data_IF_491081524168
#
_entry.id   IF_491081524168
#
_cell.length_a   1.000
_cell.length_b   1.000
_cell.length_c   1.000
_cell.angle_alpha   90.00
_cell.angle_beta   90.00
_cell.angle_gamma   90.00
#
_symmetry.space_group_name_H-M   'P 1'
#
loop_
_entity.id
_entity.type
_entity.pdbx_description
1 polymer ?
#
# COMPACT_ATOMS: atom_id res chain seq x y z
N UNK A 1 -53.33 -24.77 -2.81
CA UNK A 1 -52.53 -25.47 -2.22
C UNK A 1 -51.30 -24.19 -1.24
N UNK A 2 -51.45 -24.03 -0.21
CA UNK A 2 -50.94 -22.86 0.70
C UNK A 2 -49.93 -23.36 1.27
N UNK A 3 -48.54 -23.12 0.89
CA UNK A 3 -47.53 -23.47 1.69
C UNK A 3 -46.28 -22.54 1.62
N UNK A 4 -46.39 -21.75 2.86
CA UNK A 4 -45.29 -21.33 3.70
C UNK A 4 -43.98 -21.12 3.51
N UNK A 5 -43.66 -19.82 4.19
CA UNK A 5 -42.34 -19.08 3.91
C UNK A 5 -41.90 -19.97 5.39
N UNK A 6 -40.55 -20.14 5.41
CA UNK A 6 -39.54 -20.20 6.13
C UNK A 6 -38.47 -19.26 5.84
N UNK A 7 -37.45 -18.51 7.18
CA UNK A 7 -37.49 -18.86 8.13
C UNK A 7 -36.42 -18.16 8.56
N UNK A 8 -36.66 -16.70 9.67
CA UNK A 8 -36.07 -15.87 10.01
C UNK A 8 -35.02 -16.58 11.44
N UNK A 9 -33.72 -16.61 11.03
CA UNK A 9 -32.37 -17.02 12.24
C UNK A 9 -31.70 -16.48 11.72
N UNK A 10 -31.04 -14.78 12.19
CA UNK A 10 -29.30 -15.08 12.36
C UNK A 10 -29.48 -15.61 14.06
N UNK A 11 -28.26 -15.97 14.05
CA UNK A 11 -27.57 -16.51 15.23
C UNK A 11 -26.14 -16.90 15.34
N UNK A 12 -25.32 -16.25 15.02
CA UNK A 12 -24.29 -17.00 15.70
C UNK A 12 -23.09 -15.81 16.42
N UNK A 13 -23.04 -15.54 17.34
CA UNK A 13 -22.06 -15.60 18.77
C UNK A 13 -21.04 -15.32 17.91
N UNK A 14 -19.95 -14.61 18.44
CA UNK A 14 -19.37 -13.75 19.77
C UNK A 14 -18.30 -12.70 19.08
N UNK A 15 -18.76 -11.53 20.40
CA UNK A 15 -17.61 -10.71 20.10
C UNK A 15 -17.38 -9.83 21.60
N UNK A 16 -17.36 -10.06 22.89
CA UNK A 16 -17.28 -9.53 24.15
C UNK A 16 -16.81 -8.47 23.70
N UNK A 17 -17.64 -6.85 23.77
CA UNK A 17 -17.40 -5.76 24.26
C UNK A 17 -18.20 -5.60 25.25
N UNK A 18 -17.10 -5.90 26.52
CA UNK A 18 -17.56 -5.60 27.90
C UNK A 18 -17.73 -4.25 28.24
N UNK A 19 -19.63 -3.49 27.79
CA UNK A 19 -19.38 -2.14 27.38
C UNK A 19 -19.17 -1.97 29.52
N UNK A 20 -18.35 -1.54 30.35
CA UNK A 20 -18.29 -0.91 31.60
C UNK A 20 -20.00 0.50 31.37
N UNK A 21 -20.93 -0.59 31.86
CA UNK A 21 -22.03 0.45 32.11
C UNK A 21 -21.73 1.05 33.56
N UNK A 22 -21.15 2.37 33.72
CA UNK A 22 -21.28 2.73 34.83
C UNK A 22 -22.22 2.93 35.73
N UNK A 23 -22.68 1.60 36.96
CA UNK A 23 -23.12 2.30 37.89
C UNK A 23 -23.55 3.45 38.92
N UNK A 24 -24.81 4.21 38.65
CA UNK A 24 -24.66 5.44 38.93
C UNK A 24 -24.89 5.74 41.16
N UNK A 25 -23.48 5.39 41.42
CA UNK A 25 -23.58 6.14 43.06
C UNK A 25 -23.09 6.75 43.75
N UNK A 26 -23.77 7.57 43.84
CA UNK A 26 -23.47 9.28 44.56
C UNK A 26 -23.56 10.38 44.15
N UNK A 27 -24.61 11.13 44.17
CA UNK A 27 -24.55 12.81 43.86
C UNK A 27 -23.29 13.70 44.36
N UNK A 28 -22.23 13.41 43.36
CA UNK A 28 -21.53 14.73 43.19
C UNK A 28 -22.22 15.90 42.94
N UNK A 29 -22.31 17.00 43.74
CA UNK A 29 -22.28 18.74 43.69
C UNK A 29 -21.79 18.73 42.64
N UNK A 30 -22.62 19.07 41.42
CA UNK A 30 -22.29 19.86 40.27
C UNK A 30 -21.63 21.00 40.29
N UNK A 31 -20.04 21.42 41.34
CA UNK A 31 -19.60 22.73 41.02
C UNK A 31 -18.11 22.63 40.78
N UNK A 32 -17.39 21.52 40.72
CA UNK A 32 -16.39 21.50 40.48
C UNK A 32 -15.85 20.44 39.62
N UNK A 33 -15.97 20.33 38.04
CA UNK A 33 -15.60 20.08 37.02
C UNK A 33 -14.13 20.31 37.09
N UNK A 34 -13.00 19.68 37.68
CA UNK A 34 -11.99 19.79 37.47
C UNK A 34 -11.47 19.93 35.70
N UNK A 35 -11.38 21.51 35.07
CA UNK A 35 -11.64 21.94 34.02
C UNK A 35 -9.92 22.16 33.76
N UNK A 36 -8.92 21.56 32.79
CA UNK A 36 -7.99 21.83 32.83
C UNK A 36 -7.37 23.22 31.70
N UNK A 37 -6.68 23.90 32.52
CA UNK A 37 -6.55 25.34 31.81
C UNK A 37 -6.42 24.80 30.38
N UNK A 38 -6.51 26.15 29.62
CA UNK A 38 -6.71 26.49 28.17
C UNK A 38 -5.48 26.03 27.71
N UNK A 39 -4.47 26.93 28.11
CA UNK A 39 -3.10 26.79 27.87
C UNK A 39 -2.66 25.74 28.06
N UNK A 40 -2.80 24.76 28.90
CA UNK A 40 -2.55 22.95 28.34
C UNK A 40 -2.77 22.23 27.24
N UNK A 41 -4.07 22.44 27.68
CA UNK A 41 -4.79 21.56 26.06
C UNK A 41 -4.24 21.74 24.89
N UNK A 42 -3.94 23.73 24.62
CA UNK A 42 -3.94 24.44 23.64
C UNK A 42 -2.34 23.47 23.42
N UNK A 43 -1.35 23.64 24.30
CA UNK A 43 -0.29 22.37 24.50
C UNK A 43 -0.19 21.35 23.47
N UNK A 44 -1.04 20.45 24.68
CA UNK A 44 -1.54 19.15 24.41
C UNK A 44 -1.99 18.91 22.65
N UNK A 45 -2.85 19.30 22.37
CA UNK A 45 -3.41 19.77 20.89
C UNK A 45 -1.39 19.95 19.75
N UNK A 46 -1.07 21.03 20.04
CA UNK A 46 0.29 21.00 19.36
C UNK A 46 0.83 19.61 19.64
N UNK A 47 1.18 19.33 20.72
CA UNK A 47 2.08 18.61 20.74
C UNK A 47 1.92 17.13 20.44
N UNK A 48 0.63 16.54 19.82
CA UNK A 48 -0.19 15.69 19.54
C UNK A 48 -0.33 16.20 18.13
N UNK A 49 -0.62 17.34 17.59
CA UNK A 49 -0.60 17.45 15.95
C UNK A 49 0.62 17.49 15.27
N UNK A 50 2.00 17.58 16.19
CA UNK A 50 3.41 16.97 15.93
C UNK A 50 3.77 15.91 15.88
N UNK A 51 3.36 14.90 16.66
CA UNK A 51 3.34 13.79 17.10
C UNK A 51 2.27 13.17 15.01
N UNK A 52 1.39 13.25 15.19
CA UNK A 52 0.76 12.76 13.53
C UNK A 52 1.53 13.23 12.74
N UNK A 53 2.21 14.08 12.45
CA UNK A 53 2.60 14.84 11.33
C UNK A 53 4.19 14.06 11.20
N UNK A 54 4.74 13.51 12.50
CA UNK A 54 6.25 12.68 12.38
C UNK A 54 5.70 11.80 11.90
N UNK A 55 4.64 11.07 12.42
CA UNK A 55 4.20 9.49 11.85
C UNK A 55 3.80 9.69 10.53
N UNK A 56 3.25 10.26 10.29
CA UNK A 56 3.14 10.53 9.03
C UNK A 56 4.37 10.48 7.40
N UNK A 57 5.09 11.12 8.56
CA UNK A 57 6.49 11.71 7.56
C UNK A 57 7.19 10.55 7.91
N UNK A 58 7.32 9.81 8.68
CA UNK A 58 7.89 8.56 9.10
C UNK A 58 7.05 7.36 8.21
N UNK A 59 5.90 7.36 8.60
CA UNK A 59 5.44 6.52 7.03
C UNK A 59 5.54 6.66 5.77
N UNK A 60 5.60 7.76 5.17
CA UNK A 60 5.90 7.77 3.91
C UNK A 60 7.98 7.38 3.42
N UNK A 61 8.25 7.66 4.75
CA UNK A 61 10.22 7.36 4.51
C UNK A 61 10.27 5.57 4.43
N UNK A 62 9.32 4.87 5.29
CA UNK A 62 9.27 3.74 5.33
C UNK A 62 8.87 3.16 3.54
N UNK A 63 7.83 3.72 3.15
CA UNK A 63 7.57 3.23 1.83
C UNK A 63 8.33 3.51 1.01
N UNK A 64 9.11 5.02 0.61
CA UNK A 64 10.28 4.80 0.12
C UNK A 64 11.47 4.00 0.14
N UNK A 65 11.89 3.89 1.63
CA UNK A 65 12.93 2.92 2.01
C UNK A 65 12.72 1.57 1.25
N UNK A 66 11.81 1.22 1.42
CA UNK A 66 10.80 0.02 1.00
C UNK A 66 11.00 -0.31 -0.91
N UNK A 67 10.88 1.08 -1.71
CA UNK A 67 10.88 1.24 -2.62
C UNK A 67 12.51 0.71 -3.23
N UNK A 68 13.20 1.44 -2.34
CA UNK A 68 14.52 1.80 -2.48
C UNK A 68 15.47 0.64 -2.69
N UNK A 69 15.13 -0.35 -1.52
CA UNK A 69 15.39 -1.93 -1.15
C UNK A 69 15.36 -2.56 -2.25
N UNK A 70 14.08 -2.51 -2.65
CA UNK A 70 13.15 -3.21 -3.88
C UNK A 70 14.13 -3.24 -5.24
N UNK A 71 14.39 -1.95 -5.66
CA UNK A 71 15.22 -1.28 -6.78
C UNK A 71 16.56 -1.75 -6.74
N UNK A 72 17.13 -1.61 -5.16
CA UNK A 72 18.17 -2.32 -5.30
C UNK A 72 18.98 -3.48 -5.40
N UNK A 73 17.73 -4.55 -5.03
CA UNK A 73 17.99 -5.94 -5.07
C UNK A 73 17.72 -6.59 -6.64
N UNK A 74 16.92 -5.86 -7.78
CA UNK A 74 17.04 -5.77 -9.02
C UNK A 74 16.12 -6.80 -9.96
N UNK A 75 15.94 -8.06 -8.61
CA UNK A 75 15.52 -9.57 -9.50
C UNK A 75 14.25 -9.32 -9.85
N UNK A 76 13.19 -8.16 -9.06
CA UNK A 76 12.54 -7.91 -10.10
C UNK A 76 12.04 -6.91 -11.42
N UNK A 77 11.11 -7.25 -12.28
CA UNK A 77 11.26 -6.57 -13.27
C UNK A 77 10.63 -5.14 -13.20
N UNK A 78 10.08 -5.01 -12.27
CA UNK A 78 8.79 -3.76 -12.08
C UNK A 78 9.17 -4.02 -10.05
N UNK A 79 10.17 -2.61 -9.48
CA UNK A 79 10.15 -2.58 -8.15
C UNK A 79 8.55 -2.81 -7.32
N UNK A 80 7.35 -2.08 -8.16
CA UNK A 80 6.57 -1.71 -7.60
C UNK A 80 5.37 -2.67 -7.53
N UNK A 81 6.30 -4.29 -8.03
CA UNK A 81 5.45 -5.17 -7.71
C UNK A 81 5.15 -6.01 -6.22
N UNK A 82 6.35 -5.53 -5.53
CA UNK A 82 5.70 -5.82 -4.05
C UNK A 82 5.27 -4.64 -3.83
N UNK A 83 3.98 -5.20 -3.13
CA UNK A 83 3.50 -4.46 -2.06
C UNK A 83 4.20 -4.03 -0.93
N UNK A 84 4.03 -3.08 -0.53
CA UNK A 84 4.34 -2.57 0.54
C UNK A 84 3.80 -3.08 1.88
N UNK A 85 4.72 -3.97 2.91
CA UNK A 85 4.21 -4.74 4.02
C UNK A 85 5.05 -4.70 5.49
N UNK A 86 4.95 -4.06 6.47
CA UNK A 86 5.82 -3.75 7.73
C UNK A 86 6.57 -5.15 7.58
N UNK A 87 6.02 -5.69 7.74
CA UNK A 87 7.36 -7.18 7.96
C UNK A 87 8.16 -7.50 6.51
N UNK A 88 8.11 -6.40 5.56
CA UNK A 88 8.86 -6.85 4.34
C UNK A 88 10.43 -5.93 5.18
N UNK A 89 10.18 -5.14 5.94
CA UNK A 89 11.29 -4.22 6.35
C UNK A 89 12.32 -4.08 7.10
N UNK A 90 11.95 -5.40 7.59
CA UNK A 90 13.20 -6.38 8.09
C UNK A 90 13.84 -7.11 7.13
N UNK A 91 13.01 -8.06 6.17
CA UNK A 91 14.15 -8.41 5.07
C UNK A 91 13.20 -8.47 3.91
N UNK A 92 13.37 -7.59 2.99
CA UNK A 92 13.06 -7.42 1.87
C UNK A 92 13.06 -8.54 0.63
N UNK A 93 14.63 -9.30 0.69
CA UNK A 93 15.07 -10.23 0.00
C UNK A 93 14.63 -11.13 0.49
N UNK A 94 14.17 -11.71 1.14
CA UNK A 94 12.94 -13.02 1.53
C UNK A 94 12.07 -12.42 0.97
N UNK A 95 11.06 -11.10 1.46
CA UNK A 95 9.88 -11.03 0.36
C UNK A 95 9.80 -11.17 -0.56
N UNK A 96 10.98 -10.79 -1.63
CA UNK A 96 11.10 -10.61 -3.33
C UNK A 96 11.80 -12.33 -3.37
N UNK A 97 12.50 -13.38 -2.58
CA UNK A 97 12.29 -14.48 -2.69
C UNK A 97 10.44 -15.20 -3.03
N UNK A 98 9.91 -15.03 -1.98
CA UNK A 98 8.82 -15.78 -1.62
C UNK A 98 7.73 -14.93 -3.02
N UNK A 99 7.64 -14.17 -3.20
CA UNK A 99 7.24 -13.37 -4.21
C UNK A 99 7.60 -13.80 -5.78
N UNK A 100 8.92 -14.05 -5.85
CA UNK A 100 9.48 -14.92 -7.37
C UNK A 100 9.28 -16.34 -7.34
N UNK A 101 8.95 -17.08 -6.29
CA UNK A 101 8.71 -18.30 -6.29
C UNK A 101 7.50 -18.31 -6.29
N UNK A 102 6.08 -17.98 -5.83
CA UNK A 102 5.41 -17.87 -5.76
C UNK A 102 4.79 -17.03 -7.67
N UNK A 103 5.43 -16.46 -7.81
CA UNK A 103 4.99 -15.57 -9.21
C UNK A 103 6.35 -15.23 -10.16
N UNK A 104 6.85 -16.55 -10.63
CA UNK A 104 8.22 -16.44 -11.55
C UNK A 104 7.89 -15.46 -12.46
N UNK A 105 6.89 -15.04 -13.26
CA UNK A 105 7.27 -14.05 -14.54
C UNK A 105 7.20 -12.54 -13.81
N UNK A 106 7.03 -12.57 -12.69
CA UNK A 106 7.76 -10.79 -12.64
C UNK A 106 9.21 -10.77 -12.43
N UNK A 107 10.54 -11.58 -12.25
CA UNK A 107 11.36 -11.66 -12.87
C UNK A 107 11.68 -11.51 -14.04
N UNK A 108 10.95 -11.70 -14.82
CA UNK A 108 11.15 -11.75 -15.93
C UNK A 108 11.26 -10.68 -16.94
N UNK A 109 12.59 -10.07 -17.17
CA UNK A 109 12.59 -8.85 -18.29
C UNK A 109 12.55 -9.21 -20.12
N UNK A 110 12.04 -8.52 -20.20
CA UNK A 110 12.06 -9.46 -21.71
C UNK A 110 13.01 -8.16 -21.93
N UNK A 111 13.98 -9.24 -23.05
CA UNK A 111 15.33 -8.47 -23.38
C UNK A 111 15.49 -8.67 -24.83
N UNK A 112 15.36 -7.81 -25.78
CA UNK A 112 16.11 -8.07 -26.98
C UNK A 112 14.96 -7.58 -28.03
N UNK A 113 15.11 -7.50 -29.41
CA UNK A 113 14.10 -7.56 -30.19
C UNK A 113 13.03 -8.67 -30.47
N UNK A 114 11.82 -7.71 -29.81
CA UNK A 114 10.94 -8.77 -30.04
C UNK A 114 10.17 -9.02 -31.55
N UNK A 115 10.87 -8.68 -32.54
CA UNK A 115 10.90 -9.26 -34.28
C UNK A 115 9.78 -8.79 -34.60
N UNK A 116 8.80 -7.29 -34.26
CA UNK A 116 7.66 -6.59 -34.45
C UNK A 116 8.29 -5.47 -35.40
N UNK A 117 7.69 -5.49 -36.39
CA UNK A 117 7.70 -4.47 -37.74
C UNK A 117 8.72 -4.78 -38.86
N UNK A 118 8.41 -3.95 -40.38
CA UNK A 118 9.24 -4.26 -41.30
C UNK A 118 10.39 -4.46 -40.87
N UNK A 119 11.16 -5.44 -40.99
CA UNK A 119 12.73 -5.64 -40.56
C UNK A 119 13.15 -5.34 -41.99
N UNK A 120 13.07 -4.20 -42.65
CA UNK A 120 13.88 -4.19 -43.82
C UNK A 120 15.71 -4.47 -43.56
N UNK A 121 15.80 -5.55 -44.92
CA UNK A 121 17.41 -5.98 -44.72
C UNK A 121 18.00 -4.65 -44.78
N UNK A 122 18.87 -4.56 -43.86
CA UNK A 122 19.66 -3.46 -43.59
C UNK A 122 20.30 -3.36 -44.76
N UNK A 123 19.92 -2.76 -45.48
CA UNK A 123 20.22 -1.70 -46.70
C UNK A 123 20.09 -0.50 -46.86
N UNK A 124 21.64 0.18 -46.17
CA UNK A 124 21.32 1.42 -46.08
C UNK A 124 20.19 2.26 -47.10
N UNK A 125 19.52 3.27 -47.02
CA UNK A 125 18.84 3.42 -48.21
C UNK A 125 19.70 4.23 -48.85
N UNK A 126 19.71 3.89 -50.25
CA UNK A 126 20.76 4.97 -51.32
C UNK A 126 19.84 5.77 -51.42
N UNK A 127 20.31 6.89 -51.14
CA UNK A 127 19.44 7.92 -51.71
C UNK A 127 19.84 8.20 -53.31
N UNK A 128 21.04 8.21 -53.59
CA UNK A 128 20.86 8.38 -55.13
C UNK A 128 20.45 7.49 -56.45
N UNK A 129 19.95 5.74 -55.89
CA UNK A 129 19.25 5.14 -56.37
C UNK A 129 17.64 5.55 -56.36
N UNK A 130 17.17 6.06 -54.88
CA UNK A 130 15.82 6.89 -55.12
C UNK A 130 15.75 8.23 -56.15
N UNK A 131 16.50 8.77 -56.04
CA UNK A 131 16.54 10.05 -56.74
C UNK A 131 16.54 9.76 -58.21
N UNK A 132 17.26 8.79 -59.44
CA UNK A 132 17.37 7.79 -59.98
C UNK A 132 16.21 7.31 -60.43
N UNK A 133 14.98 7.07 -60.12
CA UNK A 133 14.09 6.38 -60.40
C UNK A 133 13.08 7.12 -60.24
N UNK A 134 13.23 8.76 -59.90
CA UNK A 134 11.64 9.37 -60.39
C UNK A 134 12.41 10.72 -61.04
N UNK A 135 12.76 10.33 -62.29
CA UNK A 135 13.77 10.76 -63.63
C UNK A 135 13.60 10.26 -64.56
#
# INVERSE_FOLDING_TARGET
>A
MTEASPDATQADETGDGEGITPEPESAVTESDTDTFPREYVEKLRQESAKYRDRAKAADDLRHRLHDALAQLDGRLADPTDLAYADEHLDDVGAAITDLIERKPHLARKPSGDVGQGNRGTGESANLLGILRQFT
#
